data_IF_750858332781
#
_entry.id   IF_750858332781
#
_cell.length_a   1.000
_cell.length_b   1.000
_cell.length_c   1.000
_cell.angle_alpha   90.00
_cell.angle_beta   90.00
_cell.angle_gamma   90.00
#
_symmetry.space_group_name_H-M   'P 1'
#
loop_
_entity.id
_entity.type
_entity.pdbx_description
1 polymer ?
#
# COMPACT_ATOMS: atom_id res chain seq x y z
N UNK A 1 -43.16 -8.32 5.73
CA UNK A 1 -43.73 -7.28 6.45
C UNK A 1 -41.80 -6.72 6.59
N UNK A 2 -41.51 -5.86 6.12
CA UNK A 2 -40.23 -5.24 5.64
C UNK A 2 -39.15 -5.06 6.71
N UNK A 3 -38.71 -6.15 7.10
CA UNK A 3 -37.56 -5.69 8.32
C UNK A 3 -36.24 -4.95 7.16
N UNK A 4 -36.24 -3.85 7.79
CA UNK A 4 -35.87 -2.62 7.09
C UNK A 4 -34.07 -3.34 7.99
N UNK A 5 -33.01 -4.07 7.43
CA UNK A 5 -31.61 -4.06 8.25
C UNK A 5 -31.30 -2.29 8.01
N UNK A 6 -31.64 -2.41 9.65
CA UNK A 6 -31.19 -0.87 10.31
C UNK A 6 -29.79 -1.17 10.46
N UNK A 7 -29.12 -0.67 9.53
CA UNK A 7 -27.80 -0.22 9.86
C UNK A 7 -27.47 0.88 10.85
N UNK A 8 -26.46 1.10 11.99
CA UNK A 8 -26.50 1.69 12.59
C UNK A 8 -26.52 3.18 11.95
N UNK A 9 -26.85 4.19 12.51
CA UNK A 9 -26.47 5.40 12.06
C UNK A 9 -25.01 5.62 12.48
N UNK A 10 -24.43 6.26 11.50
CA UNK A 10 -23.09 6.54 11.88
C UNK A 10 -22.86 8.01 11.79
N UNK A 11 -23.16 8.93 12.52
CA UNK A 11 -23.33 10.37 13.00
C UNK A 11 -21.76 11.04 12.79
N UNK A 12 -21.72 11.46 11.21
CA UNK A 12 -20.09 11.94 10.71
C UNK A 12 -19.59 13.19 11.59
N UNK A 13 -20.47 14.24 12.21
CA UNK A 13 -19.98 15.26 12.84
C UNK A 13 -19.48 15.42 14.34
N UNK A 14 -20.52 14.12 14.85
CA UNK A 14 -19.77 13.92 16.36
C UNK A 14 -17.85 13.17 16.17
N UNK A 15 -17.89 12.68 15.22
CA UNK A 15 -17.08 11.89 15.61
C UNK A 15 -15.91 12.08 14.13
N UNK A 16 -16.11 13.66 13.92
CA UNK A 16 -15.31 14.46 12.88
C UNK A 16 -13.57 14.38 12.80
N UNK A 17 -13.69 14.78 14.12
CA UNK A 17 -11.96 14.99 15.12
C UNK A 17 -11.35 13.75 15.32
N UNK A 18 -11.59 12.76 15.29
CA UNK A 18 -11.47 11.46 15.61
C UNK A 18 -10.95 10.64 14.01
N UNK A 19 -11.76 11.05 13.42
CA UNK A 19 -12.08 10.31 12.16
C UNK A 19 -10.47 11.19 11.44
N UNK A 20 -10.16 12.64 11.54
CA UNK A 20 -9.19 13.41 10.72
C UNK A 20 -8.00 12.78 11.56
N UNK A 21 -8.00 12.56 13.01
CA UNK A 21 -7.02 11.69 13.47
C UNK A 21 -6.44 10.46 12.98
N UNK A 22 -7.52 9.56 12.97
CA UNK A 22 -7.41 8.39 12.53
C UNK A 22 -6.83 8.40 11.13
N UNK A 23 -7.55 9.21 10.18
CA UNK A 23 -6.66 9.24 8.38
C UNK A 23 -5.33 9.89 8.75
N UNK A 24 -4.56 11.13 9.82
CA UNK A 24 -3.49 10.73 9.83
C UNK A 24 -2.79 9.62 10.19
N UNK A 25 -2.97 9.06 11.76
CA UNK A 25 -2.29 8.09 11.72
C UNK A 25 -2.29 6.96 10.98
N UNK A 26 -3.52 6.68 10.19
CA UNK A 26 -3.25 5.83 8.67
C UNK A 26 -2.35 6.19 7.88
N UNK A 27 -2.23 7.61 7.07
CA UNK A 27 -1.54 8.04 6.39
C UNK A 27 0.25 7.67 6.70
N UNK A 28 0.38 7.96 7.90
CA UNK A 28 1.73 7.80 8.48
C UNK A 28 1.96 6.26 8.49
N UNK A 29 0.99 5.54 9.14
CA UNK A 29 2.03 4.01 9.13
C UNK A 29 1.94 3.80 7.64
N UNK A 30 0.94 3.81 6.87
CA UNK A 30 0.98 4.05 5.42
C UNK A 30 2.23 3.88 4.71
N UNK A 31 2.50 5.65 4.81
CA UNK A 31 3.89 5.50 4.46
C UNK A 31 5.25 5.06 4.91
N UNK A 32 5.00 4.04 6.48
CA UNK A 32 5.98 3.38 7.24
C UNK A 32 5.92 2.11 6.22
N UNK A 33 4.98 1.36 6.17
CA UNK A 33 4.94 -0.02 4.82
C UNK A 33 5.41 0.39 3.48
N UNK A 34 4.91 1.47 2.97
CA UNK A 34 5.60 1.49 1.95
C UNK A 34 7.18 1.47 1.84
N UNK A 35 8.11 2.26 2.93
CA UNK A 35 9.18 2.30 2.85
C UNK A 35 10.29 1.17 3.31
N UNK A 36 9.08 0.39 4.21
CA UNK A 36 9.81 -1.23 4.94
C UNK A 36 9.72 -2.45 4.23
N UNK A 37 8.79 -2.36 3.20
CA UNK A 37 8.52 -3.94 2.54
C UNK A 37 8.68 -3.87 1.01
N UNK A 38 9.23 -4.71 0.60
CA UNK A 38 9.85 -4.59 -0.78
C UNK A 38 8.69 -4.44 -1.63
N UNK A 39 9.26 -3.52 -2.89
CA UNK A 39 8.27 -2.53 -3.90
C UNK A 39 7.68 -3.29 -4.82
N UNK A 40 6.17 -3.91 -4.18
CA UNK A 40 5.73 -4.70 -5.17
C UNK A 40 4.69 -4.06 -5.72
N UNK A 41 4.20 -4.27 -7.16
CA UNK A 41 3.45 -3.35 -8.08
C UNK A 41 2.18 -2.56 -7.91
N UNK A 42 2.52 -1.22 -8.08
CA UNK A 42 1.47 0.04 -7.92
C UNK A 42 1.23 0.10 -6.38
N UNK A 43 2.20 -0.13 -5.63
CA UNK A 43 2.01 -0.29 -3.74
C UNK A 43 0.93 -1.04 -3.51
N UNK A 44 0.21 -2.05 -4.22
CA UNK A 44 -0.69 -2.87 -3.74
C UNK A 44 -0.55 -2.98 -2.44
N UNK A 45 0.55 -3.74 -2.25
CA UNK A 45 1.30 -4.10 -0.50
C UNK A 45 0.97 -2.72 0.71
N UNK A 46 0.45 -1.66 0.70
CA UNK A 46 0.78 -0.77 1.54
C UNK A 46 -0.81 -0.64 2.02
N UNK A 47 -1.60 -1.94 1.99
CA UNK A 47 -2.97 -2.28 2.53
C UNK A 47 -2.98 -1.80 4.57
N UNK A 48 -4.29 -1.58 5.26
CA UNK A 48 -4.05 -2.42 6.43
C UNK A 48 -5.36 -3.22 6.60
N UNK A 49 -5.61 -3.89 7.60
CA UNK A 49 -5.66 -5.80 7.84
C UNK A 49 -6.56 -4.98 8.81
N UNK A 50 -7.86 -5.44 8.89
CA UNK A 50 -8.50 -5.20 10.06
C UNK A 50 -8.94 -6.51 11.30
N UNK A 51 -8.32 -5.97 12.38
CA UNK A 51 -8.53 -7.25 13.34
C UNK A 51 -9.58 -6.78 14.90
N UNK A 52 -10.15 -7.71 15.20
CA UNK A 52 -10.95 -7.02 16.37
C UNK A 52 -10.30 -6.19 17.81
N UNK A 53 -8.81 -5.70 17.16
CA UNK A 53 -8.59 -4.97 18.34
C UNK A 53 -8.24 -3.11 17.64
N UNK A 54 -8.65 -3.73 15.87
CA UNK A 54 -8.71 -2.56 14.83
C UNK A 54 -7.66 -2.38 14.22
N UNK A 55 -6.67 -1.64 13.16
CA UNK A 55 -5.77 -1.66 12.17
C UNK A 55 -4.87 -2.13 12.21
N UNK A 56 -4.28 -3.25 11.40
CA UNK A 56 -3.11 -3.70 11.42
C UNK A 56 -1.86 -3.53 10.13
N UNK A 57 -0.94 -3.42 9.84
CA UNK A 57 -0.02 -3.93 8.62
C UNK A 57 0.11 -5.44 8.02
N UNK A 58 0.02 -5.94 9.85
CA UNK A 58 0.80 -7.48 9.80
C UNK A 58 2.20 -7.22 10.19
N UNK A 59 3.08 -8.54 9.91
CA UNK A 59 4.33 -8.91 10.21
C UNK A 59 5.23 -8.29 9.31
N UNK A 60 6.17 -6.99 9.07
CA UNK A 60 6.37 -6.73 8.34
C UNK A 60 7.97 -7.48 7.99
N UNK A 61 8.22 -7.81 7.28
CA UNK A 61 9.69 -8.37 6.92
C UNK A 61 10.69 -7.17 7.64
N UNK A 62 11.28 -7.47 8.68
CA UNK A 62 12.41 -6.23 9.20
C UNK A 62 13.69 -6.90 8.11
N UNK A 63 14.26 -6.00 7.56
CA UNK A 63 15.41 -6.26 6.31
C UNK A 63 16.37 -6.69 7.35
N UNK A 64 17.11 -8.01 7.72
CA UNK A 64 18.58 -8.24 7.88
C UNK A 64 19.49 -8.01 6.75
N UNK A 65 20.17 -7.20 6.69
CA UNK A 65 21.18 -6.56 5.64
C UNK A 65 22.31 -8.18 5.35
N UNK A 66 21.42 -8.85 4.63
CA UNK A 66 22.25 -9.74 3.50
C UNK A 66 22.16 -9.32 2.24
N UNK A 67 22.81 -8.19 1.28
CA UNK A 67 23.30 -8.29 0.32
C UNK A 67 24.19 -9.70 -0.46
N UNK A 68 23.79 -10.11 -1.45
CA UNK A 68 23.48 -9.50 -3.13
C UNK A 68 21.94 -10.29 -3.86
N UNK A 69 21.49 -10.21 -5.19
CA UNK A 69 22.25 -9.33 -6.19
C UNK A 69 20.65 -8.55 -6.86
N UNK A 70 21.13 -8.24 -8.38
CA UNK A 70 20.18 -7.18 -8.63
C UNK A 70 18.57 -7.36 -9.53
N UNK A 71 17.93 -7.00 -8.62
CA UNK A 71 16.99 -7.11 -9.14
C UNK A 71 16.59 -5.92 -9.95
N UNK A 72 16.80 -5.99 -12.04
CA UNK A 72 16.85 -5.63 -13.07
C UNK A 72 14.91 -5.19 -13.20
N UNK A 73 14.25 -4.22 -12.28
CA UNK A 73 13.09 -3.60 -13.06
C UNK A 73 12.76 -3.19 -14.00
N UNK A 74 12.88 -4.05 -15.62
CA UNK A 74 12.56 -3.45 -16.58
C UNK A 74 11.76 -2.50 -16.76
N UNK A 75 11.71 -1.76 -17.31
CA UNK A 75 11.07 -0.62 -18.51
C UNK A 75 11.39 0.46 -19.34
N UNK A 76 10.69 0.73 -20.04
CA UNK A 76 10.25 0.11 -21.14
C UNK A 76 11.16 -0.17 -22.62
N UNK A 77 10.96 -1.47 -23.22
CA UNK A 77 12.11 -1.44 -24.57
C UNK A 77 11.75 -0.24 -25.67
N UNK A 78 12.90 0.63 -25.78
CA UNK A 78 12.56 1.90 -27.20
C UNK A 78 13.23 0.52 -28.37
N UNK A 79 12.35 0.36 -29.01
CA UNK A 79 12.95 -0.12 -30.15
C UNK A 79 13.78 0.61 -31.16
N UNK A 80 14.87 0.04 -30.98
CA UNK A 80 15.64 0.84 -32.42
C UNK A 80 16.50 -0.32 -32.58
N UNK A 81 16.00 -1.02 -33.64
CA UNK A 81 15.96 -1.51 -34.65
C UNK A 81 17.91 -1.38 -35.60
N UNK A 82 18.06 -2.05 -35.70
CA UNK A 82 20.15 -2.31 -36.18
C UNK A 82 19.86 -1.31 -37.31
N UNK A 83 20.55 -0.17 -37.23
CA UNK A 83 21.18 0.13 -38.71
C UNK A 83 22.30 -0.41 -38.66
N UNK A 84 22.49 -1.25 -40.02
CA UNK A 84 23.61 -2.31 -39.96
C UNK A 84 24.60 -1.22 -40.86
N UNK A 85 25.59 -1.10 -40.85
CA UNK A 85 26.56 -0.62 -41.28
C UNK A 85 27.83 -1.42 -41.90
N UNK A 86 27.21 -1.38 -43.26
CA UNK A 86 28.59 -1.41 -44.55
C UNK A 86 28.92 -2.92 -45.27
N UNK A 87 29.38 -3.05 -45.92
CA UNK A 87 29.97 -2.47 -46.79
C UNK A 87 29.01 -1.62 -48.20
#
# INVERSE_FOLDING_TARGET
MTETDQWPDIPFEAWKDTCAALHLYTQIVGKYRLAHTPWVNHSWHATLYVNADGLTTGIQPRRFRTTPLYQHQKGPEINSGPRGVGP
#
